data_IF_403614835204
#
_entry.id   IF_403614835204
#
_cell.length_a   1.000
_cell.length_b   1.000
_cell.length_c   1.000
_cell.angle_alpha   90.00
_cell.angle_beta   90.00
_cell.angle_gamma   90.00
#
_symmetry.space_group_name_H-M   'P 1'
#
loop_
_entity.id
_entity.type
_entity.pdbx_description
1 polymer ?
#
# COMPACT_ATOMS: atom_id res chain seq x y z
N UNK A 1 7.75 27.61 -35.05
CA UNK A 1 6.92 26.47 -35.39
C UNK A 1 6.48 26.05 -33.40
N UNK A 2 5.47 26.71 -33.63
CA UNK A 2 4.75 26.44 -32.25
C UNK A 2 4.77 24.26 -31.83
N UNK A 3 5.51 24.10 -30.84
CA UNK A 3 5.52 22.30 -30.64
C UNK A 3 4.47 22.78 -29.80
N UNK A 4 3.11 21.47 -30.77
CA UNK A 4 2.08 21.25 -29.80
C UNK A 4 2.16 20.66 -28.73
N UNK A 5 2.32 21.10 -27.56
CA UNK A 5 1.75 20.89 -26.46
C UNK A 5 1.01 19.83 -26.41
N UNK A 6 2.01 18.75 -25.88
CA UNK A 6 1.02 17.50 -26.24
C UNK A 6 0.59 17.45 -24.62
N UNK A 7 -1.12 17.34 -24.83
CA UNK A 7 -1.64 17.97 -23.41
C UNK A 7 -1.39 15.90 -23.12
N UNK A 8 -0.75 16.07 -22.12
CA UNK A 8 -0.38 14.56 -21.09
C UNK A 8 -1.59 14.20 -19.98
N UNK A 9 -1.79 13.15 -20.39
CA UNK A 9 -3.14 12.67 -19.35
C UNK A 9 -2.23 12.29 -17.81
N UNK A 10 -3.47 12.73 -17.23
CA UNK A 10 -2.89 12.85 -15.57
C UNK A 10 -3.14 11.32 -15.02
N UNK A 11 -1.94 11.11 -14.39
CA UNK A 11 -1.65 9.77 -13.60
C UNK A 11 -1.74 10.38 -12.34
N UNK A 12 -2.86 9.80 -11.28
CA UNK A 12 -2.33 9.94 -9.63
C UNK A 12 -1.84 8.95 -8.85
N UNK A 13 -0.95 9.49 -7.93
CA UNK A 13 -0.20 8.32 -6.94
C UNK A 13 -0.65 9.16 -5.62
N UNK A 14 -1.55 7.82 -4.53
CA UNK A 14 -1.68 8.09 -3.59
C UNK A 14 -0.27 7.26 -2.62
N UNK A 15 0.48 8.29 -1.89
CA UNK A 15 1.78 7.59 -1.45
C UNK A 15 1.73 7.94 0.28
N UNK A 16 2.41 7.07 1.15
CA UNK A 16 2.17 7.51 2.55
C UNK A 16 2.45 5.77 3.10
N UNK A 17 2.63 5.76 4.20
CA UNK A 17 3.48 4.64 5.09
C UNK A 17 2.06 3.51 5.47
N UNK A 18 2.85 2.41 5.55
CA UNK A 18 1.68 1.42 5.71
C UNK A 18 0.70 2.28 6.61
N UNK A 19 -0.44 1.79 6.99
CA UNK A 19 -1.74 2.37 7.78
C UNK A 19 -2.27 4.06 7.81
N UNK A 20 -1.53 4.22 6.57
CA UNK A 20 -1.92 5.68 6.47
C UNK A 20 -3.18 6.34 6.10
N UNK A 21 -3.94 5.59 5.70
CA UNK A 21 -5.10 5.50 5.17
C UNK A 21 -5.54 5.57 3.22
N UNK A 22 -4.38 5.22 2.87
CA UNK A 22 -3.84 5.54 1.32
C UNK A 22 -5.53 4.61 0.74
N UNK A 23 -5.46 3.74 0.84
CA UNK A 23 -6.65 2.82 0.18
C UNK A 23 -8.14 3.12 0.56
N UNK A 24 -8.38 3.98 1.47
CA UNK A 24 -9.84 4.31 1.73
C UNK A 24 -9.78 5.74 1.01
N UNK A 25 -8.60 6.39 0.87
CA UNK A 25 -8.64 7.67 -0.06
C UNK A 25 -8.79 7.57 -1.85
N UNK A 26 -8.12 6.46 -1.69
CA UNK A 26 -7.89 5.84 -3.51
C UNK A 26 -9.40 5.86 -3.62
N UNK A 27 -10.28 4.63 -3.02
CA UNK A 27 -11.49 4.27 -3.22
C UNK A 27 -12.41 5.45 -3.55
N UNK A 28 -12.32 6.26 -2.10
CA UNK A 28 -13.25 8.09 -1.91
C UNK A 28 -12.60 8.58 -3.59
N UNK A 29 -11.70 8.92 -3.77
CA UNK A 29 -11.46 9.50 -5.25
C UNK A 29 -11.68 9.01 -6.35
N UNK A 30 -10.89 7.53 -6.63
CA UNK A 30 -11.82 6.81 -7.79
C UNK A 30 -13.81 7.09 -7.87
N UNK A 31 -14.05 6.36 -6.69
CA UNK A 31 -15.43 6.47 -6.70
C UNK A 31 -16.04 8.09 -7.15
N UNK A 32 -15.26 8.91 -6.97
CA UNK A 32 -16.03 10.41 -6.85
C UNK A 32 -15.53 10.51 -8.59
N UNK A 33 -14.36 10.03 -8.91
CA UNK A 33 -14.12 10.79 -9.97
C UNK A 33 -14.47 9.64 -11.46
N UNK A 34 -14.62 8.60 -11.04
CA UNK A 34 -14.99 7.73 -12.12
C UNK A 34 -13.45 7.25 -12.84
N UNK A 35 -12.83 6.74 -11.74
CA UNK A 35 -11.08 6.36 -11.87
C UNK A 35 -11.04 5.17 -11.67
N UNK A 36 -9.95 4.06 -12.02
CA UNK A 36 -9.81 2.89 -11.84
C UNK A 36 -7.99 2.62 -10.94
N UNK A 37 -8.34 1.62 -9.95
CA UNK A 37 -7.20 1.60 -9.00
C UNK A 37 -6.32 0.93 -9.88
N UNK A 38 -4.67 1.14 -9.50
CA UNK A 38 -3.75 0.38 -9.88
C UNK A 38 -2.96 -0.19 -8.39
N UNK A 39 -2.72 -1.26 -8.23
CA UNK A 39 -1.97 -1.73 -6.65
C UNK A 39 -0.43 -1.21 -7.31
N UNK A 40 0.15 -0.75 -6.29
CA UNK A 40 1.80 -0.86 -6.13
C UNK A 40 2.48 -0.94 -4.88
N UNK A 41 1.43 -2.06 -4.44
CA UNK A 41 2.05 -2.52 -3.13
C UNK A 41 2.80 -4.44 -3.71
N UNK A 42 3.92 -4.32 -2.97
CA UNK A 42 4.93 -6.08 -3.77
C UNK A 42 4.29 -6.91 -2.77
N UNK A 43 4.05 -6.69 -2.11
CA UNK A 43 3.08 -8.12 -1.05
C UNK A 43 1.44 -8.49 -1.65
N UNK A 44 0.84 -6.76 -1.52
CA UNK A 44 -0.54 -7.42 -2.18
C UNK A 44 -0.55 -7.77 -3.82
N UNK A 45 0.54 -8.10 -4.32
CA UNK A 45 0.11 -8.38 -5.82
C UNK A 45 0.14 -10.02 -5.52
N UNK A 46 0.44 -10.42 -4.64
CA UNK A 46 -0.12 -12.11 -4.20
C UNK A 46 -1.22 -12.44 -4.25
N UNK A 47 -1.44 -13.57 -4.53
CA UNK A 47 -2.96 -14.00 -4.07
C UNK A 47 -2.54 -14.49 -2.44
N UNK A 48 -3.69 -14.60 -1.57
CA UNK A 48 -3.61 -15.40 -0.40
C UNK A 48 -2.82 -13.96 0.53
N UNK A 49 -2.72 -14.39 1.59
CA UNK A 49 -2.38 -13.60 3.17
C UNK A 49 -2.97 -12.23 2.48
N UNK A 50 -4.67 -12.15 2.71
CA UNK A 50 -5.61 -10.85 2.69
C UNK A 50 -5.27 -10.45 4.09
N UNK A 51 -5.45 -10.65 5.18
CA UNK A 51 -5.06 -10.04 6.66
C UNK A 51 -3.85 -9.81 6.49
N UNK A 52 -2.80 -10.53 6.68
CA UNK A 52 -1.36 -10.09 6.94
C UNK A 52 -1.43 -9.09 5.62
N UNK A 53 -1.70 -8.89 4.60
CA UNK A 53 -1.25 -8.04 3.97
C UNK A 53 -2.15 -6.56 3.45
N UNK A 54 -2.86 -6.76 4.51
CA UNK A 54 -4.14 -5.82 4.50
C UNK A 54 -4.80 -5.59 3.49
N UNK A 55 -5.35 -6.37 2.54
CA UNK A 55 -5.51 -5.97 1.57
C UNK A 55 -7.08 -5.42 1.41
N UNK A 56 -7.85 -4.47 0.70
CA UNK A 56 -8.92 -3.77 0.65
C UNK A 56 -10.12 -4.78 0.99
N UNK A 57 -10.69 -5.34 1.65
CA UNK A 57 -11.84 -6.37 1.09
C UNK A 57 -13.22 -5.31 0.20
N UNK A 58 -13.19 -6.94 -0.58
CA UNK A 58 -14.16 -6.31 -2.02
C UNK A 58 -15.05 -5.34 -1.21
N UNK A 59 -16.10 -5.49 -0.20
CA UNK A 59 -17.05 -4.34 0.08
C UNK A 59 -16.41 -3.19 0.32
N UNK A 60 -15.04 -3.30 0.95
CA UNK A 60 -14.94 -1.52 0.67
C UNK A 60 -14.45 -1.10 -0.86
N UNK A 61 -14.31 -2.00 -1.40
CA UNK A 61 -14.24 -0.85 -2.67
C UNK A 61 -14.85 -0.51 -3.92
N UNK A 62 -16.24 -0.13 -2.49
CA UNK A 62 -17.44 0.73 -3.54
C UNK A 62 -17.26 0.02 -5.20
N UNK A 63 -17.61 -0.97 -5.69
CA UNK A 63 -17.30 -1.23 -7.36
C UNK A 63 -15.97 -0.69 -8.19
N UNK A 64 -15.47 0.05 -7.18
CA UNK A 64 -14.06 0.22 -8.24
C UNK A 64 -13.04 -0.78 -8.72
N UNK A 65 -13.15 -1.11 -9.86
CA UNK A 65 -12.09 -1.76 -10.16
C UNK A 65 -10.28 -1.53 -9.49
N UNK A 66 -10.22 -2.98 -9.36
CA UNK A 66 -8.51 -2.94 -8.89
C UNK A 66 -7.49 -3.62 -9.38
N UNK A 67 -7.03 -3.24 -10.23
CA UNK A 67 -5.18 -3.98 -11.05
C UNK A 67 -4.59 -4.24 -10.41
N UNK A 68 -3.74 -5.60 -10.36
CA UNK A 68 -2.62 -5.53 -10.06
C UNK A 68 -2.67 -6.04 -8.33
N UNK A 69 -4.15 -6.62 -7.96
CA UNK A 69 -4.18 -6.74 -6.70
C UNK A 69 -4.28 -8.62 -6.44
N UNK A 70 -3.18 -9.49 -5.67
CA UNK A 70 -3.99 -10.71 -5.49
C UNK A 70 -3.87 -11.31 -7.21
N UNK A 71 -3.07 -10.53 -8.39
CA UNK A 71 -3.02 -11.69 -9.34
C UNK A 71 -1.99 -12.49 -9.38
N UNK A 72 -0.56 -12.60 -8.82
CA UNK A 72 0.40 -13.35 -8.59
C UNK A 72 0.06 -14.65 -7.91
N UNK A 73 0.00 -16.16 -8.70
CA UNK A 73 -0.80 -17.03 -8.19
C UNK A 73 0.58 -17.97 -7.30
N UNK A 74 1.71 -17.95 -7.73
CA UNK A 74 3.03 -18.37 -7.13
C UNK A 74 3.57 -17.85 -6.21
N UNK A 75 3.66 -18.20 -4.80
CA UNK A 75 3.94 -17.51 -3.77
C UNK A 75 5.66 -17.22 -3.75
N UNK A 76 6.21 -17.86 -4.51
CA UNK A 76 7.59 -18.10 -4.83
C UNK A 76 8.13 -17.10 -5.96
N UNK A 77 7.12 -17.00 -6.72
CA UNK A 77 7.77 -16.00 -7.11
C UNK A 77 8.28 -14.62 -7.30
N UNK A 78 9.27 -14.29 -7.73
CA UNK A 78 9.65 -12.59 -7.30
C UNK A 78 8.89 -12.05 -8.53
N UNK A 79 8.41 -11.53 -7.55
CA UNK A 79 7.73 -10.27 -8.51
C UNK A 79 8.47 -8.52 -8.30
N UNK A 80 8.98 -8.13 -9.74
CA UNK A 80 10.46 -7.13 -9.31
C UNK A 80 9.60 -6.06 -9.41
N UNK A 81 10.33 -4.72 -9.54
CA UNK A 81 10.06 -3.05 -9.85
C UNK A 81 9.85 -3.43 -11.60
N UNK A 82 10.50 -3.95 -12.59
CA UNK A 82 10.11 -3.86 -13.78
C UNK A 82 8.90 -4.58 -14.16
N UNK A 83 8.90 -5.41 -13.58
CA UNK A 83 7.34 -6.90 -13.75
C UNK A 83 6.57 -5.65 -13.24
N UNK A 84 6.24 -4.79 -12.45
CA UNK A 84 4.97 -3.89 -11.87
C UNK A 84 5.28 -2.87 -12.93
N UNK A 85 6.16 -2.11 -13.60
CA UNK A 85 6.48 -1.08 -14.79
C UNK A 85 5.58 -1.90 -15.67
N UNK A 86 6.08 -2.45 -16.36
CA UNK A 86 5.65 -3.43 -17.61
C UNK A 86 3.53 -3.32 -17.54
N UNK A 87 3.28 -3.84 -16.36
CA UNK A 87 2.06 -4.39 -16.33
C UNK A 87 1.10 -3.07 -16.37
N UNK A 88 1.63 -2.14 -14.78
CA UNK A 88 1.06 -0.67 -14.67
C UNK A 88 0.86 0.13 -15.77
N UNK A 89 2.09 0.28 -16.86
CA UNK A 89 2.20 0.75 -17.87
C UNK A 89 1.08 0.54 -18.77
N UNK A 90 0.71 -0.54 -19.22
CA UNK A 90 -0.39 -1.53 -19.96
C UNK A 90 -1.61 -0.95 -19.43
N UNK A 91 -1.75 -1.08 -17.90
CA UNK A 91 -3.08 -0.83 -17.13
C UNK A 91 -3.58 0.48 -17.46
N UNK A 92 -2.22 1.85 -17.13
CA UNK A 92 -2.75 2.97 -17.33
C UNK A 92 -3.27 3.15 -18.73
N UNK A 93 -2.37 2.92 -19.77
CA UNK A 93 -2.81 2.69 -20.75
C UNK A 93 -4.26 2.62 -21.15
N UNK A 94 -4.59 1.50 -20.69
CA UNK A 94 -6.49 1.12 -20.82
C UNK A 94 -7.06 1.59 -20.20
N UNK A 95 -7.16 2.20 -18.97
CA UNK A 95 -7.98 2.90 -18.02
C UNK A 95 -7.73 4.51 -19.05
N UNK A 96 -7.03 4.99 -19.54
CA UNK A 96 -7.18 6.74 -20.05
C UNK A 96 -7.92 6.08 -21.19
N UNK A 97 -7.58 4.85 -21.85
CA UNK A 97 -8.03 4.89 -23.42
C UNK A 97 -10.03 4.53 -23.20
N UNK A 98 -10.30 4.28 -21.81
CA UNK A 98 -11.67 4.33 -21.75
C UNK A 98 -12.35 4.84 -20.97
N UNK A 99 -11.03 6.63 -21.03
CA UNK A 99 -11.79 7.78 -20.54
C UNK A 99 -11.68 7.81 -19.05
N UNK A 100 -11.03 7.02 -18.36
CA UNK A 100 -11.08 7.15 -16.78
C UNK A 100 -9.37 7.42 -16.65
N UNK A 101 -9.74 7.66 -15.05
CA UNK A 101 -8.18 8.12 -14.43
C UNK A 101 -7.72 7.30 -13.69
N UNK A 102 -6.56 7.01 -14.29
CA UNK A 102 -5.66 5.54 -13.60
C UNK A 102 -5.23 6.86 -11.94
N UNK A 103 -5.55 5.38 -10.73
CA UNK A 103 -4.91 5.60 -9.46
C UNK A 103 -3.74 4.89 -8.88
N UNK A 104 -2.35 5.18 -8.86
CA UNK A 104 -1.86 3.98 -8.53
C UNK A 104 -1.51 4.14 -7.02
N UNK A 105 -1.98 3.46 -6.14
CA UNK A 105 -1.88 3.26 -4.70
C UNK A 105 -1.15 2.45 -4.47
N UNK A 106 -0.01 2.58 -3.35
CA UNK A 106 0.38 1.39 -2.61
C UNK A 106 1.36 1.69 -1.51
N UNK A 107 2.43 1.19 -0.70
CA UNK A 107 3.72 1.48 0.23
C UNK A 107 4.54 1.07 -0.52
N UNK A 108 4.94 0.48 -1.74
CA UNK A 108 5.99 0.24 -2.92
C UNK A 108 7.04 1.24 -3.57
N UNK A 109 7.11 2.33 -2.86
CA UNK A 109 7.55 3.74 -3.48
C UNK A 109 8.62 3.68 -4.49
N UNK A 110 9.53 1.97 -4.01
CA UNK A 110 10.26 1.66 -5.07
C UNK A 110 9.59 1.52 -6.61
N UNK A 111 8.72 1.13 -6.69
CA UNK A 111 7.77 0.87 -7.75
C UNK A 111 7.42 1.93 -8.63
N UNK A 112 6.74 2.61 -7.51
CA UNK A 112 6.11 4.32 -8.17
C UNK A 112 7.69 4.30 -8.74
N UNK A 113 8.45 4.65 -8.12
CA UNK A 113 10.04 5.65 -8.32
C UNK A 113 10.31 4.77 -10.22
N UNK A 114 10.31 3.39 -10.04
CA UNK A 114 10.70 2.69 -11.15
C UNK A 114 9.87 3.34 -12.36
N UNK A 115 8.50 3.48 -12.24
CA UNK A 115 7.23 3.74 -12.91
C UNK A 115 8.03 4.95 -13.19
N UNK A 116 7.85 5.91 -12.72
CA UNK A 116 8.15 7.26 -13.00
C UNK A 116 9.48 7.89 -13.66
N UNK A 117 10.49 7.40 -12.70
CA UNK A 117 12.30 7.77 -13.55
C UNK A 117 12.67 7.06 -14.39
N UNK A 118 12.09 5.51 -14.76
CA UNK A 118 13.08 4.35 -15.47
C UNK A 118 12.55 5.23 -17.05
N UNK A 119 13.65 5.50 -17.86
CA UNK A 119 13.51 6.19 -19.23
C UNK A 119 12.86 4.92 -19.76
N UNK A 120 13.20 3.51 -19.97
CA UNK A 120 12.53 2.42 -20.55
C UNK A 120 10.63 2.88 -20.33
N UNK A 121 10.09 3.18 -19.67
CA UNK A 121 8.55 3.72 -19.54
C UNK A 121 8.38 5.02 -19.76
N UNK A 122 9.48 5.61 -20.26
CA UNK A 122 8.85 6.91 -20.69
C UNK A 122 8.03 8.04 -20.44
N UNK A 123 7.49 7.73 -18.60
CA UNK A 123 6.65 8.01 -18.23
C UNK A 123 6.24 9.51 -17.94
N UNK A 124 7.05 10.63 -18.03
CA UNK A 124 7.67 11.61 -17.52
C UNK A 124 7.27 12.67 -19.08
N UNK A 125 7.29 11.85 -20.24
CA UNK A 125 6.96 12.26 -21.36
C UNK A 125 5.63 12.31 -21.81
N UNK A 126 4.92 11.44 -21.54
CA UNK A 126 3.20 10.86 -21.56
C UNK A 126 2.78 11.08 -20.83
N UNK A 127 2.88 11.37 -19.62
CA UNK A 127 1.75 11.61 -18.23
C UNK A 127 2.57 12.82 -17.57
N UNK A 128 1.41 13.44 -16.85
CA UNK A 128 1.19 14.45 -15.42
C UNK A 128 0.76 13.68 -14.42
N UNK A 129 2.32 13.25 -13.97
CA UNK A 129 1.81 12.45 -12.25
C UNK A 129 1.49 13.84 -11.37
N UNK A 130 0.20 13.45 -10.77
CA UNK A 130 -0.68 14.00 -9.27
C UNK A 130 -0.06 12.99 -8.21
N UNK A 131 1.21 13.86 -7.51
CA UNK A 131 1.76 13.01 -6.47
C UNK A 131 1.09 13.47 -5.42
N UNK A 132 0.11 12.43 -4.52
CA UNK A 132 -0.52 12.98 -2.92
C UNK A 132 0.32 12.05 -1.82
N UNK A 133 0.67 12.67 -1.27
CA UNK A 133 1.39 12.06 0.12
C UNK A 133 0.30 11.94 1.64
N UNK A 134 0.07 10.74 2.10
CA UNK A 134 -0.72 10.76 3.12
C UNK A 134 0.27 11.05 4.56
N UNK A 135 0.78 11.79 5.09
CA UNK A 135 2.27 11.79 5.95
C UNK A 135 1.37 12.01 7.54
N UNK A 136 1.13 10.89 8.40
CA UNK A 136 0.68 11.07 10.10
C UNK A 136 1.99 10.92 10.30
N UNK A 137 2.12 11.94 11.67
CA UNK A 137 3.02 11.52 12.83
C UNK A 137 3.08 10.25 12.84
N UNK A 138 4.73 9.85 13.07
CA UNK A 138 4.86 8.16 13.18
C UNK A 138 4.66 8.42 14.76
N UNK A 139 4.52 8.97 15.73
CA UNK A 139 4.41 8.56 16.78
C UNK A 139 2.78 7.68 16.82
N UNK A 140 1.79 8.95 16.26
CA UNK A 140 0.42 8.33 16.24
C UNK A 140 0.05 7.02 15.28
N UNK A 141 1.16 6.85 14.30
CA UNK A 141 0.81 5.86 13.24
C UNK A 141 1.34 4.55 13.52
N UNK A 142 2.66 4.51 14.10
CA UNK A 142 3.12 3.29 15.18
C UNK A 142 2.19 2.81 16.44
N UNK A 143 1.78 3.72 16.96
CA UNK A 143 0.54 3.15 17.86
C UNK A 143 -0.85 2.59 17.23
N UNK A 144 -1.50 3.44 15.85
CA UNK A 144 -1.86 2.62 15.44
C UNK A 144 -1.64 1.49 14.29
N UNK A 145 -0.49 1.21 13.80
CA UNK A 145 -0.20 -0.14 13.22
C UNK A 145 0.05 -0.75 14.44
N UNK A 146 0.72 -0.84 15.67
CA UNK A 146 0.47 -2.08 16.47
C UNK A 146 -1.01 -2.47 17.29
N UNK A 147 -1.68 -1.62 17.32
CA UNK A 147 -2.95 -2.08 17.31
C UNK A 147 -3.94 -2.56 16.26
N UNK A 148 -3.66 -2.47 15.43
CA UNK A 148 -3.55 -2.86 14.17
C UNK A 148 -3.38 -4.89 13.59
N UNK A 149 -2.11 -4.60 13.80
CA UNK A 149 -1.72 -6.06 13.69
C UNK A 149 -2.25 -7.28 15.06
N UNK A 150 -2.74 -7.06 16.22
CA UNK A 150 -3.51 -7.20 17.06
C UNK A 150 -4.94 -7.54 16.74
N UNK A 151 -5.27 -6.37 15.97
CA UNK A 151 -6.83 -6.63 15.29
C UNK A 151 -6.50 -8.08 14.04
N UNK A 152 -5.01 -8.05 13.29
CA UNK A 152 -5.32 -8.69 12.00
C UNK A 152 -5.11 -10.38 12.61
N UNK A 153 -3.75 -10.44 14.34
CA UNK A 153 -4.20 -11.91 14.69
C UNK A 153 -5.51 -12.09 14.94
N UNK A 154 -6.58 -11.50 15.66
CA UNK A 154 -7.65 -12.05 15.84
C UNK A 154 -8.43 -12.37 14.65
N UNK A 155 -8.12 -11.79 13.24
CA UNK A 155 -8.57 -12.08 12.07
C UNK A 155 -8.47 -12.94 11.28
N UNK A 156 -7.29 -13.93 11.92
CA UNK A 156 -7.08 -15.17 11.23
C UNK A 156 -5.32 -15.29 10.44
N UNK A 157 -4.92 -14.35 11.36
CA UNK A 157 -3.34 -14.36 10.55
C UNK A 157 -2.19 -15.56 10.61
N UNK A 158 -2.57 -16.22 12.35
CA UNK A 158 -1.89 -16.81 11.60
C UNK A 158 -2.55 -18.28 11.03
N UNK A 159 -3.45 -18.25 10.97
CA UNK A 159 -3.83 -19.19 10.23
C UNK A 159 -3.86 -19.09 8.84
N UNK A 160 -3.25 -18.06 8.18
CA UNK A 160 -2.99 -17.61 6.97
C UNK A 160 -1.08 -17.63 6.62
N UNK A 161 -0.66 -17.57 7.74
CA UNK A 161 0.73 -17.93 7.54
C UNK A 161 1.10 -19.40 7.61
N UNK A 162 0.26 -19.93 8.32
CA UNK A 162 0.17 -21.62 8.64
C UNK A 162 -0.08 -22.19 6.91
N UNK A 163 -0.83 -21.81 6.74
CA UNK A 163 -1.41 -22.04 4.97
C UNK A 163 -0.25 -22.07 4.11
N UNK A 164 0.95 -21.21 4.12
CA UNK A 164 1.77 -20.96 3.48
C UNK A 164 3.11 -21.33 4.14
N UNK A 165 3.07 -21.64 5.42
CA UNK A 165 4.33 -22.32 5.97
C UNK A 165 5.07 -23.57 5.25
N UNK A 166 6.70 -23.59 4.93
CA UNK A 166 7.06 -24.28 4.31
C UNK A 166 8.57 -24.72 4.98
N UNK A 167 9.16 -25.16 5.73
CA UNK A 167 10.05 -24.94 6.68
C UNK A 167 11.31 -25.10 5.35
N UNK A 168 11.75 -25.62 4.74
CA UNK A 168 12.81 -25.60 3.87
C UNK A 168 12.71 -24.40 2.88
N UNK A 169 11.67 -23.36 2.84
CA UNK A 169 11.55 -22.65 1.42
C UNK A 169 12.39 -21.15 2.20
N UNK A 170 12.57 -20.24 1.13
CA UNK A 170 13.85 -19.05 1.31
C UNK A 170 12.73 -18.11 1.67
N UNK A 171 12.70 -17.39 3.07
CA UNK A 171 11.78 -16.31 3.58
C UNK A 171 12.24 -14.64 2.42
N UNK A 172 13.21 -14.86 1.70
CA UNK A 172 13.55 -13.92 1.04
C UNK A 172 13.27 -13.21 0.17
N UNK A 173 12.30 -14.67 -0.64
CA UNK A 173 11.79 -14.32 -1.83
C UNK A 173 9.76 -14.20 -1.88
N UNK A 174 9.39 -13.92 -2.99
CA UNK A 174 8.13 -13.74 -2.73
C UNK A 174 6.97 -13.11 -1.67
N UNK A 175 6.13 -14.03 -1.81
CA UNK A 175 5.31 -13.02 -0.18
C UNK A 175 5.91 -14.13 0.53
N UNK A 176 6.46 -15.17 0.99
CA UNK A 176 7.51 -15.45 2.15
C UNK A 176 8.12 -14.07 2.92
N UNK A 177 8.27 -13.36 1.53
CA UNK A 177 9.14 -12.02 2.98
C UNK A 177 8.43 -11.10 3.47
N UNK A 178 7.06 -11.36 2.92
CA UNK A 178 6.01 -10.19 4.08
C UNK A 178 6.00 -10.45 5.70
N UNK A 179 6.07 -9.13 6.21
CA UNK A 179 6.41 -9.37 7.61
C UNK A 179 4.81 -9.63 7.97
N UNK A 180 5.52 -10.94 9.05
CA UNK A 180 4.39 -11.69 9.96
C UNK A 180 4.56 -13.01 9.11
N UNK A 181 5.22 -13.53 7.88
CA UNK A 181 5.64 -14.85 7.39
C UNK A 181 7.18 -15.24 8.03
N UNK A 182 8.57 -14.57 8.26
CA UNK A 182 9.63 -15.21 8.31
C UNK A 182 9.73 -14.77 10.06
N UNK A 183 8.56 -13.84 11.13
CA UNK A 183 8.32 -13.97 12.45
C UNK A 183 7.56 -15.28 13.04
N UNK A 184 6.79 -15.77 12.28
CA UNK A 184 6.53 -16.96 12.65
C UNK A 184 6.84 -17.99 12.58
N UNK A 185 8.28 -18.18 11.84
CA UNK A 185 8.58 -19.52 11.56
C UNK A 185 8.56 -20.27 12.76
N UNK A 186 9.45 -19.64 13.54
CA UNK A 186 9.95 -20.09 15.35
C UNK A 186 8.32 -20.78 15.91
N UNK A 187 7.39 -19.95 15.88
CA UNK A 187 6.41 -20.34 16.68
C UNK A 187 5.27 -21.87 15.80
N UNK A 188 5.56 -21.49 14.44
CA UNK A 188 5.00 -22.52 13.22
C UNK A 188 5.97 -24.06 13.57
N UNK A 189 7.45 -23.82 13.40
CA UNK A 189 7.97 -25.21 13.87
C UNK A 189 7.87 -25.78 15.28
N UNK A 190 7.36 -24.85 16.35
CA UNK A 190 7.31 -25.42 17.56
C UNK A 190 6.02 -25.96 17.84
N UNK A 191 4.56 -25.46 16.95
CA UNK A 191 3.77 -25.68 17.14
C UNK A 191 3.40 -27.12 16.39
N UNK A 192 4.41 -27.73 15.88
CA UNK A 192 3.82 -29.39 15.26
C UNK A 192 4.96 -29.97 16.15
N UNK A 193 5.81 -29.38 16.82
CA UNK A 193 6.17 -30.50 18.28
C UNK A 193 5.79 -30.52 19.41
N UNK A 194 5.77 -32.02 19.46
CA UNK A 194 5.42 -32.63 20.41
C UNK A 194 6.28 -32.43 21.83
N UNK A 195 7.18 -32.01 21.94
CA UNK A 195 8.28 -31.95 22.74
C UNK A 195 8.43 -30.45 23.66
N UNK A 196 7.32 -29.82 23.06
CA UNK A 196 7.44 -28.15 23.58
C UNK A 196 5.83 -28.53 24.28
N UNK A 197 6.39 -27.51 25.59
CA UNK A 197 4.62 -27.22 26.27
C UNK A 197 3.69 -26.49 25.68
N UNK A 198 2.34 -26.41 25.98
CA UNK A 198 1.81 -25.26 25.26
C UNK A 198 2.30 -23.48 26.10
N UNK A 199 2.70 -23.61 27.36
CA UNK A 199 3.36 -22.30 27.53
C UNK A 199 4.23 -21.91 26.65
N UNK A 200 5.51 -22.27 26.50
CA UNK A 200 6.80 -22.37 25.38
C UNK A 200 5.90 -22.01 24.04
N UNK A 201 4.74 -22.91 23.56
CA UNK A 201 4.40 -22.44 22.14
C UNK A 201 3.71 -20.97 22.73
N UNK A 202 3.12 -20.32 23.53
CA UNK A 202 2.47 -19.56 23.75
C UNK A 202 3.16 -18.26 23.85
N UNK A 203 4.51 -18.50 24.41
CA UNK A 203 5.63 -17.36 24.42
C UNK A 203 6.11 -17.29 23.41
N UNK A 204 6.26 -18.05 21.92
CA UNK A 204 7.16 -18.44 20.92
C UNK A 204 5.71 -16.74 19.89
N UNK A 205 4.60 -17.67 20.04
CA UNK A 205 3.63 -16.51 19.54
C UNK A 205 4.04 -15.23 20.22
N UNK A 206 3.40 -14.76 21.26
CA UNK A 206 4.28 -13.54 21.72
C UNK A 206 5.15 -12.71 21.11
N UNK A 207 6.36 -13.53 21.13
CA UNK A 207 7.53 -12.88 20.83
C UNK A 207 7.15 -12.96 19.12
N UNK A 208 6.65 -13.48 18.71
CA UNK A 208 6.68 -13.60 16.67
C UNK A 208 5.69 -12.27 16.86
N UNK A 209 4.57 -11.69 17.58
CA UNK A 209 4.03 -10.87 17.18
C UNK A 209 4.38 -9.19 17.69
N UNK A 210 5.31 -9.51 18.65
CA UNK A 210 5.89 -8.72 19.07
C UNK A 210 6.85 -8.13 17.76
N UNK A 211 7.24 -8.85 17.23
CA UNK A 211 8.54 -8.82 16.30
C UNK A 211 7.78 -7.98 15.14
N UNK A 212 6.29 -8.84 14.34
CA UNK A 212 5.64 -8.11 13.49
C UNK A 212 5.53 -7.30 13.97
N UNK A 213 5.11 -6.26 14.96
CA UNK A 213 5.18 -4.57 14.89
C UNK A 213 6.21 -3.62 15.27
N UNK A 214 7.00 -4.81 15.80
CA UNK A 214 8.56 -4.12 15.48
C UNK A 214 8.93 -3.80 14.09
N UNK A 215 8.78 -4.81 13.30
CA UNK A 215 9.12 -4.80 12.10
C UNK A 215 8.35 -3.64 11.13
N UNK A 216 7.00 -3.71 11.85
CA UNK A 216 6.00 -3.01 10.81
C UNK A 216 5.93 -1.03 11.30
N UNK A 217 6.65 -1.02 12.30
CA UNK A 217 7.34 0.53 12.30
C UNK A 217 8.40 0.46 12.20
N UNK A 218 9.40 -0.33 11.96
CA UNK A 218 10.51 0.17 10.57
C UNK A 218 10.20 0.02 9.40
N UNK A 219 9.12 -0.38 8.90
CA UNK A 219 9.02 0.06 7.58
C UNK A 219 8.07 1.00 7.38
N UNK A 220 7.26 1.69 8.55
CA UNK A 220 6.78 3.05 7.99
C UNK A 220 7.84 3.54 8.23
N UNK A 221 9.16 3.82 8.63
CA UNK A 221 10.69 4.80 9.23
C UNK A 221 10.85 4.60 7.38
N UNK A 222 10.96 3.25 7.01
CA UNK A 222 11.49 3.10 5.64
C UNK A 222 10.69 3.95 4.61
N UNK A 223 9.23 3.51 4.54
CA UNK A 223 8.50 4.17 3.52
C UNK A 223 8.54 5.32 3.13
N UNK A 224 8.42 6.61 4.39
CA UNK A 224 8.31 8.24 4.77
C UNK A 224 9.79 8.33 4.32
N UNK A 225 11.16 8.00 4.84
CA UNK A 225 12.13 8.35 4.21
C UNK A 225 12.74 8.41 2.77
N UNK A 226 11.30 7.55 2.04
CA UNK A 226 11.67 7.17 0.72
C UNK A 226 10.85 8.08 0.15
N UNK A 227 9.63 8.44 0.64
CA UNK A 227 9.36 9.49 0.08
C UNK A 227 9.72 10.70 0.33
N UNK A 228 10.19 10.95 1.11
CA UNK A 228 10.86 12.18 1.72
C UNK A 228 11.83 12.31 0.40
N UNK A 229 13.20 11.30 0.47
CA UNK A 229 13.82 11.22 -0.53
C UNK A 229 13.39 11.94 -2.01
N UNK A 230 12.14 11.49 -2.54
CA UNK A 230 11.92 11.38 -3.78
C UNK A 230 11.23 13.16 -3.96
N UNK A 231 11.07 13.70 -2.68
CA UNK A 231 10.11 15.02 -2.77
C UNK A 231 11.43 16.08 -2.64
N UNK A 232 12.43 15.81 -1.56
CA UNK A 232 13.79 16.82 -1.41
C UNK A 232 14.59 16.41 -2.17
N UNK A 233 15.57 15.70 -3.06
CA UNK A 233 16.16 15.16 -3.41
C UNK A 233 16.17 14.78 -5.12
N UNK A 234 15.03 14.33 -5.19
CA UNK A 234 14.81 13.98 -7.12
C UNK A 234 13.45 15.17 -7.43
N UNK A 235 12.83 16.16 -6.08
CA UNK A 235 12.11 17.60 -7.12
C UNK A 235 10.94 16.85 -7.35
N UNK A 236 10.36 15.88 -6.85
CA UNK A 236 8.88 15.54 -7.52
C UNK A 236 8.10 16.17 -6.44
N UNK A 237 7.00 16.82 -7.17
CA UNK A 237 6.03 17.93 -6.84
C UNK A 237 4.66 16.90 -5.86
N UNK A 238 5.30 16.53 -4.76
CA UNK A 238 4.28 15.82 -4.02
C UNK A 238 3.57 17.11 -3.07
N UNK A 239 2.11 16.59 -3.11
CA UNK A 239 1.37 17.57 -1.91
C UNK A 239 1.21 16.88 -0.66
N UNK A 240 1.70 17.07 0.27
CA UNK A 240 1.25 16.69 1.67
C UNK A 240 -0.04 16.37 1.95
N UNK A 241 -0.67 15.76 2.95
CA UNK A 241 -2.06 15.59 3.58
C UNK A 241 -1.68 15.23 4.79
N UNK A 242 -1.97 15.82 5.84
CA UNK A 242 -1.82 15.60 7.58
C UNK A 242 -3.05 14.65 8.33
N UNK A 243 -3.00 13.41 7.90
CA UNK A 243 -4.39 12.78 8.41
C UNK A 243 -4.38 12.65 9.85
N UNK A 244 -3.25 13.42 10.57
CA UNK A 244 -2.94 12.78 12.25
C UNK A 244 -3.83 13.13 13.19
N UNK A 245 -4.62 14.45 12.97
CA UNK A 245 -5.74 14.12 13.59
C UNK A 245 -7.34 13.34 13.73
N UNK A 246 -7.06 12.78 12.45
CA UNK A 246 -8.17 11.55 12.25
C UNK A 246 -7.56 10.67 12.77
N UNK A 247 -6.77 9.89 12.98
CA UNK A 247 -6.13 8.75 13.75
C UNK A 247 -5.83 9.36 15.23
N UNK A 248 -6.32 10.19 15.80
CA UNK A 248 -6.34 10.42 17.32
C UNK A 248 -7.75 10.80 17.42
N UNK A 249 -8.46 10.95 16.62
CA UNK A 249 -9.99 10.91 17.19
C UNK A 249 -10.91 9.40 17.52
N UNK A 250 -10.60 8.97 19.23
CA UNK A 250 -11.16 7.62 19.45
C UNK A 250 -12.50 7.42 19.59
N UNK A 251 -13.28 6.40 19.57
CA UNK A 251 -14.58 6.27 19.82
C UNK A 251 -15.79 6.91 19.37
N UNK A 252 -15.37 8.06 18.30
CA UNK A 252 -17.06 8.14 17.51
C UNK A 252 -16.39 8.44 16.24
N UNK A 253 -16.73 7.46 15.83
CA UNK A 253 -16.76 6.81 14.21
C UNK A 253 -17.67 8.20 13.28
N UNK A 254 -18.28 9.12 13.54
CA UNK A 254 -18.67 10.55 13.23
C UNK A 254 -18.12 11.26 13.50
N UNK A 255 -17.29 11.77 14.26
CA UNK A 255 -16.70 13.03 14.25
C UNK A 255 -15.64 12.82 13.09
N UNK A 256 -14.80 11.00 13.56
CA UNK A 256 -13.62 10.57 12.86
C UNK A 256 -14.15 11.36 11.04
N UNK A 257 -15.17 10.19 10.60
CA UNK A 257 -15.29 10.34 9.25
C UNK A 257 -15.64 11.92 8.67
N UNK A 258 -16.16 12.50 9.55
CA UNK A 258 -16.16 14.53 9.41
C UNK A 258 -14.73 14.91 9.28
N UNK A 259 -13.91 14.59 10.24
CA UNK A 259 -12.16 14.98 10.00
C UNK A 259 -11.82 14.64 8.62
N UNK A 260 -11.82 13.05 8.51
CA UNK A 260 -11.34 12.49 6.92
C UNK A 260 -11.85 13.58 6.08
N UNK A 261 -13.25 13.44 5.75
CA UNK A 261 -14.18 14.45 4.72
C UNK A 261 -13.10 15.85 4.92
N UNK A 262 -13.29 16.58 5.37
CA UNK A 262 -12.70 18.01 5.66
C UNK A 262 -11.10 17.70 5.62
N UNK A 263 -10.39 17.18 6.04
CA UNK A 263 -8.77 17.04 6.11
C UNK A 263 -7.91 16.39 5.23
N UNK A 264 -8.57 15.20 4.49
CA UNK A 264 -8.06 14.36 4.16
C UNK A 264 -8.63 14.34 2.63
N UNK A 265 -10.25 14.01 2.31
CA UNK A 265 -10.50 13.86 1.38
C UNK A 265 -10.48 15.50 0.29
N UNK A 266 -11.60 16.17 0.75
CA UNK A 266 -11.77 17.71 0.48
C UNK A 266 -10.54 17.99 -0.33
N UNK A 267 -9.19 18.68 0.43
CA UNK A 267 -7.90 18.91 -0.17
C UNK A 267 -7.14 18.09 -0.93
N UNK A 268 -7.44 16.63 -0.95
CA UNK A 268 -6.89 15.80 -1.64
C UNK A 268 -8.35 15.95 -3.42
N UNK A 269 -9.46 15.91 -3.33
CA UNK A 269 -9.76 15.88 -4.89
C UNK A 269 -9.91 17.60 -5.06
N UNK A 270 -9.70 18.62 -4.51
CA UNK A 270 -8.97 19.70 -4.80
C UNK A 270 -7.93 19.84 -5.96
N UNK A 271 -6.53 19.26 -5.18
CA UNK A 271 -5.44 18.58 -5.68
C UNK A 271 -6.10 18.23 -7.09
N UNK A 272 -6.72 17.34 -7.00
CA UNK A 272 -6.88 16.85 -8.25
C UNK A 272 -7.78 17.27 -9.31
N UNK A 273 -8.46 17.74 -8.64
CA UNK A 273 -9.24 18.91 -9.85
C UNK A 273 -8.69 19.39 -10.47
N UNK A 274 -7.61 20.22 -9.79
CA UNK A 274 -6.94 21.30 -10.68
C UNK A 274 -5.93 20.62 -11.11
N UNK A 275 -5.39 19.80 -11.27
CA UNK A 275 -4.57 18.40 -12.79
C UNK A 275 -5.59 18.35 -13.74
N UNK A 276 -6.89 17.91 -13.77
CA UNK A 276 -7.95 17.63 -14.53
C UNK A 276 -8.22 18.38 -15.30
N UNK A 277 -8.16 20.03 -14.73
CA UNK A 277 -8.69 20.98 -15.24
C UNK A 277 -7.97 21.50 -16.04
N UNK A 278 -6.55 21.12 -15.65
CA UNK A 278 -5.13 21.70 -16.73
C UNK A 278 -4.98 21.24 -18.22
N UNK A 279 -6.11 20.08 -18.40
CA UNK A 279 -5.85 18.99 -19.84
C UNK A 279 -6.57 20.36 -20.46
#
# INVERSE_FOLDING_TARGET
MAMNAVNKKVVVFIMGATGSGKSKLSVSLAAHIGGEIINSDKIQVYRGLDVLGNKIPEVERLGVPHHLLGHVGNPDEEYTARHFCFQATSVIERIINSGKVPIVVGGSNSFIEALVEDPDFNFKSNYHGCFIWLDVSPNVLNNFVSKRVDQMVNQGLVEEVRGIFAPDKDYTKGIRRAIGVPEMDKYLRAEASKDMSEAEKKALLESAIAEIKTNTIGLIGRQIGKIRRLRDELGWPIHCIDPTVVFQIEGDKQAQEAAWLKMVFNPSLNILQQYLKSE
#
